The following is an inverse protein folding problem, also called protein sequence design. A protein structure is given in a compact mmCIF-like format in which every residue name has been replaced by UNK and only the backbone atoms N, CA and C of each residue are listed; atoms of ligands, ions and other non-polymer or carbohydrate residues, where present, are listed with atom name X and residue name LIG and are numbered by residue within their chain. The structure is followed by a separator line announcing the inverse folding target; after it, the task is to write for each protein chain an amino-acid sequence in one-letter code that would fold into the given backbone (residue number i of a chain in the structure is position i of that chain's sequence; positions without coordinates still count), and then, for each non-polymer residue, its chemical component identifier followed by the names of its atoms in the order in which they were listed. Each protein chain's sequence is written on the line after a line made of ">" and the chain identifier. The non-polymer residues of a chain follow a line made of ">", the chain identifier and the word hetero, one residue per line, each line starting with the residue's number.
data_IF_227428165938
#
_entry.id   IF_227428165938
#
_cell.length_a   1.000
_cell.length_b   1.000
_cell.length_c   1.000
_cell.angle_alpha   90.00
_cell.angle_beta   90.00
_cell.angle_gamma   90.00
#
_symmetry.space_group_name_H-M   'P 1'
#
loop_
_entity.id
_entity.type
_entity.pdbx_description
1 polymer ?
#
# COMPACT_ATOMS: atom_id res chain seq x y z
N UNK A 1 -14.79 -12.95 4.54
CA UNK A 1 -13.96 -12.02 5.47
C UNK A 1 -14.85 -10.83 6.37
N UNK A 2 -14.44 -10.16 7.31
CA UNK A 2 -15.21 -9.23 7.53
C UNK A 2 -14.37 -8.00 7.09
N UNK A 3 -14.99 -7.21 6.61
CA UNK A 3 -14.37 -5.56 6.26
C UNK A 3 -13.32 -5.32 7.11
N UNK A 4 -13.13 -5.78 8.56
CA UNK A 4 -12.44 -4.98 9.13
C UNK A 4 -11.10 -5.90 8.88
N UNK A 5 -11.17 -7.42 8.60
CA UNK A 5 -9.88 -7.86 8.39
C UNK A 5 -9.08 -7.43 7.56
N UNK A 6 -9.95 -7.85 6.44
CA UNK A 6 -9.11 -7.03 5.26
C UNK A 6 -8.42 -6.09 4.88
N UNK A 7 -9.63 -4.66 6.11
CA UNK A 7 -8.72 -3.87 5.82
C UNK A 7 -7.39 -3.77 6.96
N UNK A 8 -7.88 -4.49 7.51
CA UNK A 8 -6.30 -4.26 8.56
C UNK A 8 -5.26 -5.01 7.95
N UNK A 9 -5.03 -6.37 7.30
CA UNK A 9 -4.29 -7.17 6.45
C UNK A 9 -3.54 -6.18 5.29
N UNK A 10 -4.50 -5.27 4.91
CA UNK A 10 -4.11 -4.43 3.47
C UNK A 10 -3.29 -3.09 4.32
N UNK A 11 -3.88 -2.87 5.20
CA UNK A 11 -3.55 -1.76 5.55
C UNK A 11 -1.89 -2.28 6.66
N UNK A 12 -1.66 -2.79 6.76
CA UNK A 12 -0.03 -3.70 7.16
C UNK A 12 0.48 -3.58 6.38
N UNK A 13 -0.13 -4.64 5.17
CA UNK A 13 0.56 -4.91 3.93
C UNK A 13 1.05 -3.75 3.04
N UNK A 14 0.50 -2.93 2.88
CA UNK A 14 0.76 -0.94 2.35
C UNK A 14 1.41 -0.60 3.06
N UNK A 15 1.45 -0.51 4.76
CA UNK A 15 2.86 0.22 5.51
C UNK A 15 4.19 -0.40 5.74
N UNK A 16 3.96 -1.63 5.52
CA UNK A 16 5.12 -1.88 5.42
C UNK A 16 5.90 -1.85 4.04
N UNK A 17 5.11 -1.92 3.02
CA UNK A 17 5.79 -1.75 2.11
C UNK A 17 6.47 0.05 1.54
N UNK A 18 5.47 0.71 1.74
CA UNK A 18 5.64 2.01 2.13
C UNK A 18 7.15 2.72 3.00
N UNK A 19 7.12 2.17 3.93
CA UNK A 19 8.31 1.73 5.00
C UNK A 19 9.50 1.63 4.51
N UNK A 20 9.25 0.52 3.82
CA UNK A 20 10.69 -0.41 3.27
C UNK A 20 10.75 0.67 1.93
N UNK A 21 9.81 1.36 1.39
CA UNK A 21 10.64 1.70 -0.01
C UNK A 21 11.03 3.28 0.33
N UNK A 22 10.63 4.05 2.14
CA UNK A 22 11.47 5.48 2.04
C UNK A 22 12.72 4.67 2.89
N UNK A 23 12.79 3.74 3.87
CA UNK A 23 14.34 3.41 3.62
C UNK A 23 15.25 3.22 3.15
N UNK A 24 14.48 2.49 2.04
CA UNK A 24 15.49 2.23 1.01
C UNK A 24 15.73 3.79 -0.35
N UNK A 25 15.27 4.87 -0.27
CA UNK A 25 14.87 5.65 -0.42
C UNK A 25 16.02 6.83 0.14
N UNK A 26 15.73 6.78 1.08
CA UNK A 26 17.50 7.47 2.52
C UNK A 26 18.72 7.01 1.35
N UNK A 27 19.18 6.04 0.60
CA UNK A 27 20.15 4.93 -0.10
C UNK A 27 19.79 5.62 -1.76
N UNK A 28 18.47 6.41 -2.38
CA UNK A 28 18.63 6.83 -3.80
C UNK A 28 18.66 8.50 -3.41
N UNK A 29 19.51 9.40 -3.95
CA UNK A 29 19.88 10.24 -3.68
C UNK A 29 19.77 11.06 -4.79
N UNK A 30 18.18 12.15 -4.94
CA UNK A 30 18.04 13.06 -5.55
C UNK A 30 16.29 12.95 -5.95
N UNK A 31 15.51 14.08 -5.69
CA UNK A 31 14.38 14.55 -6.33
C UNK A 31 14.02 14.47 -7.99
N UNK A 32 13.55 14.04 -8.73
CA UNK A 32 13.48 14.02 -10.13
C UNK A 32 14.39 13.90 -11.24
N UNK A 33 15.05 12.65 -11.19
CA UNK A 33 15.30 11.97 -12.20
C UNK A 33 14.27 11.13 -12.42
N UNK A 34 14.54 10.31 -13.45
CA UNK A 34 13.86 8.72 -14.13
C UNK A 34 13.72 7.60 -13.11
N UNK A 35 14.21 7.67 -12.22
CA UNK A 35 13.49 7.28 -10.56
C UNK A 35 12.30 7.07 -9.93
N UNK A 36 11.39 8.16 -10.41
CA UNK A 36 10.24 8.80 -9.93
C UNK A 36 8.72 7.92 -11.29
N UNK A 37 9.54 7.44 -12.05
CA UNK A 37 8.62 6.94 -13.07
C UNK A 37 8.27 5.35 -12.76
N UNK A 38 9.76 4.91 -12.15
CA UNK A 38 10.18 3.67 -11.26
C UNK A 38 9.79 3.42 -10.58
N UNK A 39 9.50 4.33 -9.31
CA UNK A 39 8.84 4.59 -8.36
C UNK A 39 7.11 4.37 -8.44
N UNK A 40 6.57 5.39 -9.13
CA UNK A 40 5.21 4.67 -9.82
C UNK A 40 5.18 3.70 -10.26
N UNK A 41 6.06 3.01 -11.09
CA UNK A 41 5.82 1.68 -11.48
C UNK A 41 5.73 0.49 -10.72
N UNK A 42 6.85 0.83 -9.82
CA UNK A 42 7.02 -0.23 -8.45
C UNK A 42 6.09 0.17 -7.93
N UNK A 43 5.33 1.31 -6.95
CA UNK A 43 3.86 1.41 -6.49
C UNK A 43 2.64 0.88 -6.95
N UNK A 44 2.76 0.84 -8.50
CA UNK A 44 1.65 0.45 -9.03
C UNK A 44 1.57 -1.25 -9.42
N UNK A 45 2.62 -1.73 -9.94
CA UNK A 45 2.77 -3.20 -9.42
C UNK A 45 2.69 -3.76 -8.16
N UNK A 46 3.41 -3.27 -7.55
CA UNK A 46 2.97 -3.27 -5.72
C UNK A 46 1.49 -3.44 -5.72
N UNK A 47 0.90 -2.41 -5.98
CA UNK A 47 -0.70 -2.58 -5.56
C UNK A 47 -1.07 -3.75 -6.11
N UNK A 48 -0.94 -4.03 -7.17
CA UNK A 48 -1.67 -4.81 -8.39
C UNK A 48 -1.02 -6.81 -7.60
N UNK A 49 0.07 -6.40 -7.35
CA UNK A 49 0.54 -7.69 -7.01
C UNK A 49 -0.04 -8.23 -5.02
N UNK A 50 -0.54 -6.97 -4.19
CA UNK A 50 -0.60 -6.90 -3.14
C UNK A 50 -2.60 -7.49 -3.57
N UNK A 51 -3.04 -6.93 -4.45
CA UNK A 51 -4.65 -7.31 -4.81
C UNK A 51 -5.05 -8.63 -5.44
N UNK A 52 -3.84 -9.22 -6.48
CA UNK A 52 -3.72 -10.48 -6.67
C UNK A 52 -3.30 -11.32 -5.57
N UNK A 53 -2.43 -11.25 -4.76
CA UNK A 53 -2.53 -11.96 -3.67
C UNK A 53 -3.45 -12.13 -2.59
N UNK A 54 -4.36 -11.07 -2.23
CA UNK A 54 -5.32 -11.07 -1.84
C UNK A 54 -6.29 -11.62 -1.71
N UNK A 55 -6.57 -11.57 -3.03
CA UNK A 55 -7.53 -12.12 -4.10
C UNK A 55 -7.84 -13.91 -4.02
N UNK A 56 -6.09 -14.13 -4.92
CA UNK A 56 -5.98 -15.51 -4.39
C UNK A 56 -6.01 -16.23 -3.07
N UNK A 57 -5.65 -15.14 -1.92
CA UNK A 57 -5.51 -15.85 -0.59
C UNK A 57 -7.31 -15.91 0.28
N UNK A 58 -8.08 -14.74 -0.45
CA UNK A 58 -9.75 -14.86 -0.32
C UNK A 58 -10.64 -15.24 -1.36
N UNK A 59 -10.15 -15.68 -2.01
CA UNK A 59 -10.64 -16.42 -3.14
C UNK A 59 -11.42 -17.69 -2.14
N UNK A 60 -11.37 -18.56 -1.64
CA UNK A 60 -11.36 -19.29 -0.72
C UNK A 60 -12.60 -19.00 0.67
N UNK A 61 -12.99 -17.96 0.70
CA UNK A 61 -13.19 -17.51 1.94
C UNK A 61 -14.51 -16.13 2.11
N UNK A 62 -14.92 -16.61 0.63
CA UNK A 62 -16.49 -16.10 0.69
C UNK A 62 -16.68 -14.69 -0.05
N UNK A 63 -18.14 -14.52 -0.49
CA UNK A 63 -17.61 -13.02 -1.90
C UNK A 63 -17.82 -11.99 -1.43
N UNK A 64 -16.93 -11.15 -1.04
CA UNK A 64 -16.79 -9.73 -0.53
C UNK A 64 -17.47 -8.96 -1.90
N UNK A 65 -17.87 -8.26 -2.51
CA UNK A 65 -17.87 -7.61 -3.96
C UNK A 65 -17.22 -7.02 -3.95
N UNK A 66 -16.08 -6.94 -5.24
CA UNK A 66 -14.94 -6.35 -5.66
C UNK A 66 -15.03 -5.00 -5.50
N UNK A 67 -15.91 -3.91 -5.55
CA UNK A 67 -16.05 -2.87 -5.22
C UNK A 67 -15.67 -2.53 -3.51
N UNK A 68 -16.18 -3.36 -2.98
CA UNK A 68 -16.01 -3.24 -1.31
C UNK A 68 -14.22 -3.43 -0.83
N UNK A 69 -14.07 -4.27 -1.88
CA UNK A 69 -12.39 -4.73 -2.18
C UNK A 69 -11.48 -3.39 -2.66
N UNK A 70 -11.39 -2.97 -3.44
CA UNK A 70 -11.02 -1.37 -4.02
C UNK A 70 -11.42 -0.31 -3.14
N UNK A 71 -12.49 0.30 -2.28
CA UNK A 71 -12.84 0.81 -1.82
C UNK A 71 -11.62 0.93 -0.57
N UNK A 72 -11.67 -0.34 0.52
CA UNK A 72 -11.25 -0.35 1.48
C UNK A 72 -9.43 -0.54 1.38
N UNK A 73 -9.20 -0.81 0.05
CA UNK A 73 -7.97 -0.72 -0.25
C UNK A 73 -6.96 0.53 -0.43
N UNK A 74 -8.34 1.40 -1.27
CA UNK A 74 -7.49 2.64 -1.45
C UNK A 74 -7.44 3.63 -0.21
N UNK A 75 -8.48 3.29 0.97
CA UNK A 75 -8.29 4.14 2.31
C UNK A 75 -7.56 3.10 2.92
N UNK A 76 -7.23 1.86 2.67
CA UNK A 76 -5.87 0.91 3.30
C UNK A 76 -4.47 2.36 2.94
N UNK A 77 -4.19 2.48 1.79
CA UNK A 77 -3.53 2.74 1.55
C UNK A 77 -3.24 4.31 1.57
N UNK A 78 -4.19 5.31 1.56
CA UNK A 78 -4.16 6.66 2.13
C UNK A 78 -3.98 6.66 3.55
N UNK A 79 -4.64 5.64 4.36
CA UNK A 79 -4.10 6.07 5.90
C UNK A 79 -2.64 4.98 6.35
N UNK A 80 -2.16 4.16 5.64
CA UNK A 80 -1.23 3.48 5.51
C UNK A 80 0.30 4.89 5.23
N UNK A 81 -0.14 5.41 3.79
CA UNK A 81 0.56 6.66 3.90
C UNK A 81 0.68 7.87 4.82
N UNK A 82 -0.59 8.17 5.11
CA UNK A 82 -0.22 9.30 6.33
C UNK A 82 0.42 8.61 7.60
N UNK A 83 0.24 7.62 8.17
CA UNK A 83 1.26 7.27 9.08
C UNK A 83 2.58 7.21 9.14
N UNK A 84 2.76 6.33 8.02
CA UNK A 84 3.83 6.24 7.17
C UNK A 84 4.65 7.95 7.08
N UNK A 85 4.12 8.71 6.75
CA UNK A 85 4.77 10.37 6.59
C UNK A 85 4.54 10.56 7.92
N UNK A 86 3.66 10.71 8.58
CA UNK A 86 3.85 11.25 10.25
C UNK A 86 5.21 10.38 10.85
N UNK A 87 5.25 9.32 10.99
CA UNK A 87 6.23 8.22 11.32
C UNK A 87 7.78 8.92 10.82
N UNK A 88 7.73 8.81 9.74
CA UNK A 88 8.90 9.82 9.30
C UNK A 88 9.50 11.21 9.46
N UNK A 89 8.47 11.99 9.85
CA UNK A 89 8.26 13.23 10.03
C UNK A 89 8.08 14.16 8.51
N UNK A 90 7.85 13.30 7.34
CA UNK A 90 7.69 14.08 6.54
C UNK A 90 6.52 14.73 6.43
N UNK A 91 5.42 14.57 7.53
CA UNK A 91 4.49 15.42 7.41
C UNK A 91 4.38 15.96 8.69
N UNK A 92 4.36 17.49 8.87
CA UNK A 92 4.43 18.39 10.17
C UNK A 92 2.80 19.06 9.86
N UNK A 93 2.11 19.23 10.82
CA UNK A 93 1.17 19.89 11.50
C UNK A 93 1.38 21.14 12.19
#
# INVERSE_FOLDING_TARGET
>A
MSHFRFFAYQFILISGFIAAGSYYNEHISKPFDRTELFVIGISAFLFLLTFHLMDRLYEHLRSMRLMDKILLSILAFVLASLMVGLLLGEITF
#
